data_IF_465168503562
#
_entry.id   IF_465168503562
#
_cell.length_a   1.000
_cell.length_b   1.000
_cell.length_c   1.000
_cell.angle_alpha   90.00
_cell.angle_beta   90.00
_cell.angle_gamma   90.00
#
_symmetry.space_group_name_H-M   'P 1'
#
loop_
_entity.id
_entity.type
_entity.pdbx_description
1 polymer ?
#
# COMPACT_ATOMS: atom_id res chain seq x y z
N UNK A 1 10.26 43.16 -37.82
CA UNK A 1 9.78 41.94 -37.77
C UNK A 1 8.37 41.57 -37.11
N UNK A 2 7.32 40.20 -37.85
CA UNK A 2 6.01 40.46 -37.71
C UNK A 2 5.68 39.46 -36.39
N UNK A 3 5.04 39.87 -35.50
CA UNK A 3 4.34 39.75 -34.37
C UNK A 3 3.72 38.07 -34.72
N UNK A 4 3.57 37.78 -35.50
CA UNK A 4 2.98 36.47 -36.50
C UNK A 4 4.51 35.49 -36.45
N UNK A 5 5.36 35.93 -36.77
CA UNK A 5 6.89 35.28 -37.06
C UNK A 5 7.52 35.23 -35.39
N UNK A 6 7.21 35.90 -34.52
CA UNK A 6 7.65 35.78 -33.50
C UNK A 6 6.96 34.32 -32.52
N UNK A 7 5.51 34.81 -32.83
CA UNK A 7 4.25 33.77 -31.66
C UNK A 7 4.67 32.14 -32.74
N UNK A 8 4.95 31.89 -33.43
CA UNK A 8 5.59 30.86 -33.86
C UNK A 8 7.01 30.04 -34.10
N UNK A 9 7.87 31.10 -33.43
CA UNK A 9 9.00 30.70 -33.15
C UNK A 9 8.83 30.00 -31.98
N UNK A 10 7.88 30.95 -30.98
CA UNK A 10 7.65 30.43 -29.38
C UNK A 10 7.04 29.75 -29.26
N UNK A 11 6.24 28.91 -30.01
CA UNK A 11 5.44 27.69 -30.52
C UNK A 11 6.34 26.66 -30.39
N UNK A 12 7.25 26.88 -31.36
CA UNK A 12 8.14 25.60 -31.61
C UNK A 12 9.68 25.68 -30.47
N UNK A 13 9.20 26.01 -29.55
CA UNK A 13 10.23 26.57 -28.51
C UNK A 13 10.04 25.67 -27.73
N UNK A 14 8.74 25.83 -27.60
CA UNK A 14 7.92 25.07 -26.50
C UNK A 14 7.73 23.57 -26.35
N UNK A 15 7.46 23.15 -27.93
CA UNK A 15 6.98 22.16 -27.97
C UNK A 15 8.39 21.05 -28.35
N UNK A 16 9.78 21.83 -28.46
CA UNK A 16 11.15 21.17 -28.46
C UNK A 16 11.48 20.81 -26.89
N UNK A 17 11.00 21.52 -25.94
CA UNK A 17 10.98 21.25 -24.41
C UNK A 17 10.13 20.27 -24.02
N UNK A 18 8.96 20.09 -24.40
CA UNK A 18 8.16 18.76 -24.19
C UNK A 18 8.54 17.53 -24.56
N UNK A 19 9.57 17.24 -25.24
CA UNK A 19 10.03 16.22 -26.21
C UNK A 19 11.25 15.56 -24.83
N UNK A 20 11.81 16.35 -24.40
CA UNK A 20 13.20 16.05 -23.92
C UNK A 20 12.71 15.86 -22.32
N UNK A 21 11.70 15.56 -21.79
CA UNK A 21 10.81 15.25 -20.71
C UNK A 21 10.54 13.46 -20.45
N UNK A 22 10.50 12.64 -21.95
CA UNK A 22 9.77 11.40 -21.49
C UNK A 22 10.97 10.64 -22.17
N UNK A 23 12.38 10.85 -21.81
CA UNK A 23 13.25 9.70 -21.46
C UNK A 23 13.54 9.54 -20.63
N UNK A 24 12.45 9.82 -19.54
CA UNK A 24 12.12 8.96 -17.91
C UNK A 24 12.23 7.53 -17.87
N UNK A 25 13.77 7.27 -17.52
CA UNK A 25 14.01 5.87 -16.49
C UNK A 25 13.49 4.59 -17.40
N UNK A 26 13.69 4.28 -18.26
CA UNK A 26 13.11 2.52 -18.28
C UNK A 26 14.10 1.74 -17.21
N UNK A 27 13.32 1.62 -16.35
CA UNK A 27 13.55 0.75 -14.99
C UNK A 27 14.89 -0.28 -15.00
N UNK A 28 15.95 -0.81 -14.67
CA UNK A 28 16.27 -1.76 -15.38
C UNK A 28 15.57 -2.90 -15.47
N UNK A 29 14.79 -3.91 -16.63
CA UNK A 29 13.94 -4.85 -16.66
C UNK A 29 14.49 -5.98 -15.93
N UNK A 30 13.90 -6.21 -14.71
CA UNK A 30 14.45 -7.10 -13.58
C UNK A 30 13.42 -8.36 -13.90
N UNK A 31 14.04 -9.50 -14.50
CA UNK A 31 12.97 -10.79 -14.84
C UNK A 31 13.06 -11.69 -13.58
N UNK A 32 11.87 -11.48 -12.86
CA UNK A 32 11.78 -12.54 -11.39
C UNK A 32 11.37 -14.03 -12.01
N UNK A 33 11.49 -14.83 -11.47
CA UNK A 33 11.45 -16.19 -11.62
C UNK A 33 11.08 -16.56 -10.24
N UNK A 34 9.49 -17.01 -9.95
CA UNK A 34 8.73 -17.53 -8.76
C UNK A 34 9.56 -18.79 -8.55
N UNK A 35 10.12 -19.04 -7.67
CA UNK A 35 10.59 -20.18 -6.92
C UNK A 35 9.59 -20.94 -6.54
N UNK A 36 9.07 -20.38 -5.45
CA UNK A 36 7.80 -20.87 -4.52
C UNK A 36 6.86 -19.57 -4.44
N UNK A 37 5.50 -19.55 -3.94
CA UNK A 37 4.49 -19.01 -4.00
C UNK A 37 3.77 -19.83 -2.75
N UNK A 38 3.65 -18.88 -1.55
CA UNK A 38 2.75 -19.18 -0.65
C UNK A 38 0.87 -19.04 -0.75
N UNK A 39 -0.26 -19.39 -0.68
CA UNK A 39 -0.98 -19.45 -0.61
C UNK A 39 -1.27 -17.99 0.45
N UNK A 40 -2.34 -16.98 0.02
CA UNK A 40 -2.67 -15.92 1.01
C UNK A 40 -3.94 -15.39 0.72
N UNK A 41 -4.21 -14.65 1.46
CA UNK A 41 -5.81 -13.94 1.65
C UNK A 41 -5.75 -12.97 0.70
N UNK A 42 -7.13 -11.87 0.63
CA UNK A 42 -7.12 -10.74 -0.02
C UNK A 42 -6.17 -9.68 0.99
N UNK A 43 -5.64 -8.49 -0.11
CA UNK A 43 -5.10 -7.66 0.60
C UNK A 43 -6.24 -6.82 0.92
N UNK A 44 -6.16 -5.66 2.60
CA UNK A 44 -7.34 -5.46 3.01
C UNK A 44 -7.06 -4.10 3.12
N UNK A 45 -7.58 -3.34 3.39
CA UNK A 45 -7.17 -1.98 3.59
C UNK A 45 -7.72 -1.30 4.65
N UNK A 46 -6.26 -1.43 5.40
CA UNK A 46 -6.39 -0.36 6.92
C UNK A 46 -7.28 0.84 6.65
N UNK A 47 -6.89 1.36 6.00
CA UNK A 47 -7.05 3.41 5.54
C UNK A 47 -6.26 4.29 6.75
N UNK A 48 -6.31 5.08 7.98
CA UNK A 48 -5.82 5.85 8.33
C UNK A 48 -5.93 5.43 9.77
N UNK A 49 -6.42 4.33 9.94
CA UNK A 49 -7.03 3.99 11.50
C UNK A 49 -5.28 3.65 12.37
N UNK A 50 -4.12 3.71 12.08
CA UNK A 50 -2.83 3.34 12.58
C UNK A 50 -2.90 1.62 13.28
N UNK A 51 -3.96 0.58 12.85
CA UNK A 51 -3.88 -0.92 12.92
C UNK A 51 -3.37 -1.59 12.28
N UNK A 52 -2.21 -0.95 11.44
CA UNK A 52 -0.89 -2.12 10.54
C UNK A 52 -1.34 -3.21 11.35
N UNK A 53 -0.47 -3.40 13.12
CA UNK A 53 0.23 -4.60 13.87
C UNK A 53 -1.33 -5.42 13.69
N UNK A 54 -2.59 -5.18 13.65
CA UNK A 54 -3.66 -5.96 14.04
C UNK A 54 -3.60 -6.74 12.81
N UNK A 55 -3.84 -6.08 11.17
CA UNK A 55 -4.29 -6.11 10.03
C UNK A 55 -2.82 -6.92 9.35
N UNK A 56 -1.39 -6.99 9.94
CA UNK A 56 -0.61 -7.79 9.64
C UNK A 56 -1.06 -9.32 10.10
N UNK A 57 -1.39 -9.24 11.89
CA UNK A 57 -0.99 -10.36 12.09
C UNK A 57 -2.24 -11.35 11.81
N UNK A 58 -3.43 -11.09 11.37
CA UNK A 58 -4.78 -11.45 11.20
C UNK A 58 -3.95 -12.23 9.63
N UNK A 59 -3.98 -11.52 9.05
CA UNK A 59 -3.04 -11.85 7.56
C UNK A 59 -2.16 -13.04 7.88
N UNK A 60 -1.55 -12.57 8.22
CA UNK A 60 -0.45 -13.96 9.04
C UNK A 60 -1.15 -15.56 8.70
N UNK A 61 -2.26 -14.86 10.13
CA UNK A 61 -3.04 -16.16 10.53
C UNK A 61 -4.04 -16.45 9.48
N UNK A 62 -4.58 -15.87 8.59
CA UNK A 62 -5.52 -16.53 7.60
C UNK A 62 -4.93 -17.39 6.72
N UNK A 63 -3.11 -16.81 6.50
CA UNK A 63 -2.57 -17.19 5.26
C UNK A 63 -2.19 -18.59 5.75
N UNK A 64 -1.67 -18.62 7.21
CA UNK A 64 -1.53 -20.25 7.60
C UNK A 64 -2.74 -21.44 7.63
N UNK A 65 -3.99 -20.49 8.14
CA UNK A 65 -5.37 -21.40 8.27
C UNK A 65 -5.31 -21.98 6.54
N UNK A 66 -5.85 -21.00 5.88
CA UNK A 66 -5.47 -21.38 3.92
C UNK A 66 -4.11 -22.67 3.75
N UNK A 67 -3.09 -22.25 4.54
CA UNK A 67 -1.74 -23.49 4.06
C UNK A 67 -2.23 -24.39 4.42
N UNK A 68 -2.53 -24.86 5.51
CA UNK A 68 -2.51 -25.48 6.68
C UNK A 68 -4.05 -26.78 6.24
N UNK A 69 -5.18 -25.68 5.82
CA UNK A 69 -6.50 -26.37 6.18
C UNK A 69 -7.24 -26.16 4.89
N UNK A 70 -6.68 -25.50 3.41
CA UNK A 70 -7.14 -24.92 2.53
C UNK A 70 -8.31 -24.16 2.61
N UNK A 71 -8.82 -24.05 3.81
CA UNK A 71 -10.19 -22.87 3.59
C UNK A 71 -9.87 -21.27 3.89
N UNK A 72 -10.53 -20.51 3.00
CA UNK A 72 -10.05 -19.04 3.00
C UNK A 72 -11.43 -19.00 4.39
N UNK A 73 -10.43 -17.77 5.43
CA UNK A 73 -11.01 -17.28 6.52
C UNK A 73 -10.88 -16.35 6.09
N UNK A 74 -12.03 -15.13 6.59
CA UNK A 74 -11.97 -13.86 6.86
C UNK A 74 -12.59 -12.72 8.37
N UNK A 75 -11.48 -12.97 8.88
CA UNK A 75 -10.95 -12.31 10.36
C UNK A 75 -11.40 -10.76 10.56
N UNK A 76 -12.02 -10.52 11.50
CA UNK A 76 -12.70 -9.26 11.83
C UNK A 76 -11.55 -8.31 12.71
N UNK A 77 -10.50 -7.83 11.82
CA UNK A 77 -9.74 -7.05 12.21
C UNK A 77 -10.17 -6.19 13.21
N UNK A 78 -10.82 -5.31 12.83
CA UNK A 78 -11.84 -4.20 13.59
C UNK A 78 -12.45 -4.25 15.03
N UNK A 79 -12.89 -6.00 15.40
CA UNK A 79 -13.44 -6.85 16.09
C UNK A 79 -12.06 -6.79 17.28
N UNK A 80 -10.68 -7.21 16.77
CA UNK A 80 -9.81 -7.31 17.49
C UNK A 80 -9.07 -6.32 17.96
N UNK A 81 -9.13 -5.48 17.25
CA UNK A 81 -8.82 -3.82 16.90
C UNK A 81 -9.44 -3.11 18.79
N UNK A 82 -10.89 -3.56 18.62
CA UNK A 82 -11.57 -2.93 19.81
C UNK A 82 -11.68 -3.52 20.98
N UNK A 83 -11.47 -4.78 20.70
CA UNK A 83 -11.08 -5.97 22.12
C UNK A 83 -9.80 -5.39 23.00
N UNK A 84 -8.64 -5.64 22.14
CA UNK A 84 -7.10 -4.90 22.56
C UNK A 84 -7.39 -3.38 22.89
N UNK A 85 -7.96 -2.64 22.57
CA UNK A 85 -7.84 -1.20 23.16
C UNK A 85 -8.66 -1.21 24.47
N UNK A 86 -9.77 -2.02 24.29
CA UNK A 86 -10.39 -1.68 25.51
C UNK A 86 -9.77 -2.29 26.67
N UNK A 87 -9.13 -3.80 26.70
CA UNK A 87 -8.44 -4.06 27.51
C UNK A 87 -7.68 -3.20 27.92
N UNK A 88 -6.44 -2.60 26.77
CA UNK A 88 -5.49 -1.20 27.46
C UNK A 88 -6.20 -0.30 28.35
N UNK A 89 -7.27 -0.15 28.30
CA UNK A 89 -7.94 1.00 28.96
C UNK A 89 -8.53 0.36 30.54
N UNK A 90 -8.69 -0.58 30.25
CA UNK A 90 -8.92 -1.03 31.33
C UNK A 90 -8.30 -1.75 32.58
N UNK A 91 -6.91 -1.72 32.06
CA UNK A 91 -5.62 -1.87 32.26
C UNK A 91 -4.99 -0.77 33.06
N UNK A 92 -5.00 0.33 31.94
CA UNK A 92 -4.59 1.68 32.37
C UNK A 92 -5.32 2.06 33.70
N UNK A 93 -6.62 1.97 33.73
CA UNK A 93 -7.22 2.59 34.90
C UNK A 93 -6.87 1.75 36.22
N UNK A 94 -6.75 0.20 36.37
CA UNK A 94 -6.64 0.11 37.12
C UNK A 94 -5.13 -0.04 37.72
N UNK A 95 -4.01 0.50 36.90
CA UNK A 95 -2.39 -0.44 37.10
C UNK A 95 -2.01 1.98 37.29
N UNK A 96 -2.91 2.75 38.07
CA UNK A 96 -3.40 3.77 38.21
C UNK A 96 -2.17 4.59 36.77
N UNK A 97 -2.34 4.71 35.88
CA UNK A 97 -1.55 5.03 34.05
C UNK A 97 -0.59 4.43 34.25
N UNK A 98 -0.05 3.26 34.61
CA UNK A 98 1.47 2.39 34.50
C UNK A 98 1.20 1.51 33.21
#
# INVERSE_FOLDING_TARGET
>A
MNIKSISITLAALFAAFSISAQEAQKAPDYEFTTIKENPVTSIKNQYRSGTCWCFSALSFVESEVLRMKGDSLDLSEMFVVGKSYRDRAVKYVRLDGH
#
